data_IF_984729267982
#
_entry.id   IF_984729267982
#
_cell.length_a   1.000
_cell.length_b   1.000
_cell.length_c   1.000
_cell.angle_alpha   90.00
_cell.angle_beta   90.00
_cell.angle_gamma   90.00
#
_symmetry.space_group_name_H-M   'P 1'
#
loop_
_entity.id
_entity.type
_entity.pdbx_description
1 polymer ?
#
# COMPACT_ATOMS: atom_id res chain seq x y z
N UNK A 1 0.00 -13.71 -18.27
CA UNK A 1 0.78 -14.32 -16.88
C UNK A 1 1.24 -13.08 -16.67
N UNK A 2 1.49 -12.30 -15.94
CA UNK A 2 2.36 -10.92 -15.91
C UNK A 2 4.01 -11.16 -15.18
N UNK A 3 4.89 -10.24 -15.90
CA UNK A 3 6.23 -11.45 -15.94
C UNK A 3 6.35 -11.25 -14.39
N UNK A 4 7.39 -12.08 -13.97
CA UNK A 4 7.72 -12.42 -12.35
C UNK A 4 8.11 -11.35 -12.02
N UNK A 5 7.72 -10.05 -11.26
CA UNK A 5 8.03 -8.96 -10.71
C UNK A 5 8.89 -9.45 -9.51
N UNK A 6 9.88 -8.44 -9.21
CA UNK A 6 11.06 -8.78 -8.35
C UNK A 6 9.79 -8.44 -6.94
N UNK A 7 10.01 -8.89 -5.81
CA UNK A 7 9.42 -8.51 -5.08
C UNK A 7 10.33 -7.30 -4.23
N UNK A 8 9.64 -6.16 -3.89
CA UNK A 8 10.10 -4.96 -2.97
C UNK A 8 10.77 -5.10 -1.40
N UNK A 9 12.35 -5.32 -1.34
CA UNK A 9 12.90 -6.75 -0.12
C UNK A 9 12.58 -5.79 0.87
N UNK A 10 12.08 -5.88 1.85
CA UNK A 10 12.05 -5.28 3.02
C UNK A 10 13.49 -5.13 4.08
N UNK A 11 14.14 -3.99 3.48
CA UNK A 11 15.24 -3.67 3.78
C UNK A 11 15.52 -2.30 3.86
N UNK A 12 16.26 -1.83 4.90
CA UNK A 12 16.16 0.18 4.41
C UNK A 12 18.20 0.13 4.40
N UNK A 13 18.52 1.44 4.33
CA UNK A 13 19.75 1.96 4.03
C UNK A 13 20.16 2.64 5.37
N UNK A 14 20.53 2.62 6.59
CA UNK A 14 20.86 2.95 7.45
C UNK A 14 21.76 4.11 7.66
N UNK A 15 22.94 3.96 5.77
CA UNK A 15 23.67 4.72 6.15
C UNK A 15 23.71 6.36 5.59
N UNK A 16 24.26 7.31 5.92
CA UNK A 16 24.06 8.58 5.82
C UNK A 16 23.86 8.81 4.07
N UNK A 17 22.55 9.76 3.83
CA UNK A 17 22.50 10.18 2.46
C UNK A 17 23.69 10.31 2.03
N UNK A 18 23.86 9.57 0.02
CA UNK A 18 25.15 10.11 -0.45
C UNK A 18 25.45 11.39 -0.79
N UNK A 19 26.43 12.16 -0.92
CA UNK A 19 26.68 13.82 -1.94
C UNK A 19 25.50 13.52 -3.47
N UNK A 20 25.53 12.23 -3.79
CA UNK A 20 25.07 11.85 -5.04
C UNK A 20 23.46 12.67 -4.74
N UNK A 21 22.60 11.53 -3.23
CA UNK A 21 20.98 11.41 -3.51
C UNK A 21 20.87 13.08 -2.73
N UNK A 22 21.74 13.41 -1.63
CA UNK A 22 21.70 15.47 -1.50
C UNK A 22 21.91 16.22 -2.58
N UNK A 23 22.83 15.81 -3.73
CA UNK A 23 23.02 16.79 -4.65
C UNK A 23 21.20 16.89 -5.62
N UNK A 24 20.90 15.31 -5.63
CA UNK A 24 19.89 15.15 -7.20
C UNK A 24 18.47 15.82 -6.16
N UNK A 25 18.20 15.46 -4.44
CA UNK A 25 17.42 16.05 -3.91
C UNK A 25 17.18 17.78 -4.29
N UNK A 26 18.29 18.21 -3.97
CA UNK A 26 18.23 19.86 -3.81
C UNK A 26 18.38 19.96 -5.56
N UNK A 27 18.35 19.61 -6.12
CA UNK A 27 17.85 19.73 -7.80
C UNK A 27 16.29 19.96 -8.30
N UNK A 28 15.82 18.51 -7.53
CA UNK A 28 14.21 18.13 -7.21
C UNK A 28 13.54 19.49 -6.09
N UNK A 29 14.31 20.21 -5.61
CA UNK A 29 13.59 20.88 -4.71
C UNK A 29 13.47 20.63 -3.67
N UNK A 30 13.98 19.60 -3.06
CA UNK A 30 13.53 18.39 -1.72
C UNK A 30 15.00 18.97 -0.72
N UNK A 31 13.76 19.06 0.90
CA UNK A 31 14.77 19.44 1.41
C UNK A 31 14.81 17.87 2.35
N UNK A 32 16.71 17.52 2.08
CA UNK A 32 16.15 16.28 3.55
C UNK A 32 16.30 16.57 4.57
N UNK A 33 16.06 15.83 5.49
CA UNK A 33 16.49 15.94 6.89
C UNK A 33 18.19 16.13 7.25
N UNK A 34 18.42 16.92 8.07
CA UNK A 34 19.98 16.81 8.43
C UNK A 34 20.62 15.58 8.68
N UNK A 35 19.90 14.40 9.15
CA UNK A 35 20.05 12.90 9.26
C UNK A 35 19.70 11.83 8.68
N UNK A 36 19.37 12.63 7.54
CA UNK A 36 18.84 11.74 6.13
C UNK A 36 19.67 10.38 6.02
N UNK A 37 19.25 9.18 6.43
CA UNK A 37 19.54 8.21 5.89
C UNK A 37 19.48 7.66 4.54
N UNK A 38 20.04 7.13 3.54
CA UNK A 38 19.55 6.61 1.79
C UNK A 38 18.50 6.12 1.72
N UNK A 39 17.83 5.30 2.64
CA UNK A 39 16.35 4.92 2.40
C UNK A 39 15.64 6.57 2.56
N UNK A 40 15.89 7.40 3.41
CA UNK A 40 15.05 8.62 3.67
C UNK A 40 14.71 9.09 2.45
N UNK A 41 16.61 9.34 1.88
CA UNK A 41 16.45 10.40 0.51
C UNK A 41 16.25 9.48 -0.42
N UNK A 42 16.02 8.40 -0.67
CA UNK A 42 15.86 7.56 -1.35
C UNK A 42 13.48 7.55 -1.67
N UNK A 43 13.41 7.41 -0.57
CA UNK A 43 11.77 7.78 -0.12
C UNK A 43 11.34 9.21 -0.86
N UNK A 44 12.01 10.06 -0.13
CA UNK A 44 11.61 11.41 -0.77
C UNK A 44 11.54 11.51 -2.03
N UNK A 45 13.02 11.30 -2.79
CA UNK A 45 13.18 11.45 -4.00
C UNK A 45 12.19 10.33 -4.99
N UNK A 46 12.01 9.49 -4.33
CA UNK A 46 11.14 8.41 -5.16
C UNK A 46 9.33 9.08 -4.91
N UNK A 47 8.83 9.45 -4.09
CA UNK A 47 7.79 10.12 -3.75
C UNK A 47 7.53 11.34 -4.27
N UNK A 48 8.02 12.42 -5.00
CA UNK A 48 8.34 13.32 -5.85
C UNK A 48 8.31 13.04 -6.62
N UNK A 49 9.06 12.18 -7.48
CA UNK A 49 8.92 11.69 -9.22
C UNK A 49 8.38 10.68 -9.21
N UNK A 50 7.37 9.59 -8.59
CA UNK A 50 6.22 9.14 -8.85
C UNK A 50 5.15 9.79 -7.99
N UNK A 51 4.91 10.94 -7.80
CA UNK A 51 3.53 11.44 -7.58
C UNK A 51 2.95 11.20 -6.81
N UNK A 52 3.50 10.28 -5.40
CA UNK A 52 3.15 9.61 -4.36
C UNK A 52 3.15 10.43 -3.24
N UNK A 53 1.91 10.09 -2.52
CA UNK A 53 1.44 11.21 -1.37
C UNK A 53 2.00 10.25 0.09
N UNK A 54 2.28 11.09 0.87
CA UNK A 54 3.32 10.62 2.35
C UNK A 54 2.20 9.75 2.81
N UNK A 55 2.21 8.45 3.20
CA UNK A 55 1.94 7.34 3.79
C UNK A 55 1.24 8.06 4.96
N UNK A 56 0.44 7.33 5.53
CA UNK A 56 -0.51 8.17 6.83
C UNK A 56 0.25 7.44 7.78
N UNK A 57 0.43 8.09 8.99
CA UNK A 57 0.81 7.36 10.64
C UNK A 57 0.42 6.04 10.70
N UNK A 58 -1.22 5.79 11.00
CA UNK A 58 -1.57 4.59 10.89
C UNK A 58 -1.07 3.34 10.23
N UNK A 59 -0.93 3.48 8.81
CA UNK A 59 -0.44 2.46 8.13
C UNK A 59 1.13 1.90 8.16
N UNK A 60 1.94 3.17 8.58
CA UNK A 60 3.27 2.90 8.47
C UNK A 60 3.14 2.64 10.56
N UNK A 61 2.36 3.13 11.07
CA UNK A 61 2.02 1.67 12.82
C UNK A 61 2.25 0.49 12.26
N UNK A 62 1.24 0.07 11.24
CA UNK A 62 0.56 -0.83 11.02
C UNK A 62 1.42 -1.61 10.26
N UNK A 63 2.42 -1.44 9.68
CA UNK A 63 3.43 -1.78 8.97
C UNK A 63 4.78 -1.98 9.36
N UNK A 64 5.04 -1.53 10.46
CA UNK A 64 6.07 -1.62 11.54
C UNK A 64 5.42 -2.77 12.35
N UNK A 65 4.60 -2.38 12.92
CA UNK A 65 3.80 -3.77 14.18
C UNK A 65 3.73 -5.43 13.17
N UNK A 66 3.83 -4.92 11.96
CA UNK A 66 4.08 -6.33 11.14
C UNK A 66 5.55 -6.58 10.68
N UNK A 67 6.31 -5.97 11.30
CA UNK A 67 7.83 -5.92 11.09
C UNK A 67 8.28 -5.34 9.46
N UNK A 68 7.74 -4.79 8.62
CA UNK A 68 8.50 -4.01 7.68
C UNK A 68 9.45 -2.78 8.47
N UNK A 69 10.70 -2.81 7.13
CA UNK A 69 11.68 -1.80 7.73
C UNK A 69 11.58 -1.03 6.36
N UNK A 70 10.41 0.42 6.89
CA UNK A 70 10.59 1.36 5.69
C UNK A 70 10.90 2.31 6.14
N UNK A 71 11.14 3.70 6.00
CA UNK A 71 11.59 4.99 5.95
C UNK A 71 9.75 5.98 6.66
N UNK A 72 10.17 7.07 6.97
CA UNK A 72 9.24 8.00 7.46
C UNK A 72 8.42 8.79 6.74
N UNK A 73 9.06 8.36 5.75
CA UNK A 73 8.86 9.36 4.48
C UNK A 73 8.40 8.85 3.38
N UNK A 74 8.25 7.36 3.14
CA UNK A 74 7.92 6.56 2.15
C UNK A 74 6.16 7.16 1.71
N UNK A 75 6.59 6.89 0.71
CA UNK A 75 5.18 7.20 -0.64
C UNK A 75 3.83 6.02 0.35
N UNK A 76 2.77 6.06 -0.28
CA UNK A 76 1.46 5.47 0.10
C UNK A 76 1.25 4.08 -0.48
N UNK A 77 1.68 4.46 -1.90
CA UNK A 77 1.72 3.13 -2.87
C UNK A 77 3.05 2.80 -2.47
N UNK A 78 4.09 3.34 -2.63
CA UNK A 78 5.70 2.40 -1.99
C UNK A 78 4.90 1.41 -0.58
N UNK A 79 4.53 2.29 0.34
CA UNK A 79 4.06 1.43 1.30
C UNK A 79 3.30 0.51 1.24
N UNK A 80 2.10 0.44 -0.01
CA UNK A 80 1.42 -0.69 -0.26
C UNK A 80 2.07 -1.61 -0.38
N UNK A 81 2.79 -1.33 -2.38
CA UNK A 81 3.87 -2.57 -2.26
C UNK A 81 4.22 -3.25 -1.47
N UNK A 82 4.87 -2.55 -0.45
CA UNK A 82 5.89 -3.00 0.52
C UNK A 82 5.01 -4.00 1.36
N UNK A 83 3.73 -3.28 2.16
CA UNK A 83 3.25 -4.50 2.67
C UNK A 83 2.90 -5.95 2.22
N UNK A 84 2.36 -5.68 0.47
CA UNK A 84 1.61 -6.71 -0.10
C UNK A 84 2.51 -7.97 -0.74
N UNK A 85 4.00 -7.14 -0.49
CA UNK A 85 5.09 -8.47 -1.22
C UNK A 85 5.52 -9.50 0.10
N UNK A 86 5.85 -8.62 1.09
CA UNK A 86 6.41 -9.09 2.76
C UNK A 86 5.45 -9.71 3.68
N UNK A 87 3.91 -9.16 3.52
CA UNK A 87 2.64 -9.70 4.46
C UNK A 87 2.65 -11.09 4.36
N UNK A 88 2.58 -11.57 5.40
CA UNK A 88 2.10 -13.00 5.94
C UNK A 88 0.81 -13.30 4.88
N UNK A 89 0.88 -14.90 3.82
CA UNK A 89 -0.02 -14.74 3.25
C UNK A 89 -1.61 -14.45 4.16
N UNK A 90 -2.01 -14.54 4.94
CA UNK A 90 -3.29 -14.60 6.40
C UNK A 90 -3.13 -13.35 5.97
N UNK A 91 -2.03 -12.30 6.45
CA UNK A 91 -2.59 -11.10 6.72
C UNK A 91 -2.62 -9.90 5.44
N UNK A 92 -2.10 -10.25 4.21
CA UNK A 92 -1.88 -9.95 3.27
C UNK A 92 -3.33 -10.24 2.54
N UNK A 93 -3.95 -11.23 2.59
CA UNK A 93 -5.82 -11.37 2.27
C UNK A 93 -6.30 -10.15 2.82
N UNK A 94 -6.23 -10.08 4.17
CA UNK A 94 -6.39 -9.35 5.42
C UNK A 94 -6.71 -8.42 4.94
N UNK A 95 -5.31 -7.29 4.56
CA UNK A 95 -4.85 -6.27 3.86
C UNK A 95 -5.81 -5.82 2.06
N UNK A 96 -5.79 -6.92 1.76
CA UNK A 96 -6.25 -6.84 0.35
C UNK A 96 -7.82 -6.40 0.63
N UNK A 97 -8.85 -7.34 1.30
CA UNK A 97 -9.86 -7.34 2.27
C UNK A 97 -10.64 -5.75 2.37
N UNK A 98 -9.38 -4.84 3.24
CA UNK A 98 -8.91 -3.56 3.45
C UNK A 98 -9.24 -2.59 2.68
N UNK A 99 -8.67 -3.12 1.87
CA UNK A 99 -8.41 -1.69 0.67
C UNK A 99 -9.40 -1.84 0.15
N UNK A 100 -10.45 -2.86 -0.62
CA UNK A 100 -11.48 -3.43 -0.93
C UNK A 100 -12.95 -2.63 -0.44
N UNK A 101 -12.49 -2.72 0.70
CA UNK A 101 -13.84 -2.02 1.58
C UNK A 101 -13.52 -0.63 1.78
N UNK A 102 -12.19 0.15 1.76
CA UNK A 102 -12.26 1.71 2.44
C UNK A 102 -12.27 2.04 0.61
N UNK A 103 -12.24 1.34 -0.45
CA UNK A 103 -12.59 2.12 -1.80
C UNK A 103 -14.12 2.20 -1.63
N UNK A 104 -14.80 0.73 -1.39
CA UNK A 104 -16.45 0.92 -1.95
C UNK A 104 -17.32 1.32 -0.66
N UNK A 105 -16.50 2.35 0.30
CA UNK A 105 -17.54 2.57 1.57
C UNK A 105 -17.08 4.25 1.77
N UNK A 106 -15.80 4.59 1.07
CA UNK A 106 -15.02 5.61 1.28
C UNK A 106 -14.37 6.19 2.40
N UNK A 107 -14.22 5.15 3.34
CA UNK A 107 -13.39 4.96 4.40
C UNK A 107 -11.86 5.55 4.55
N UNK A 108 -12.06 6.51 5.32
CA UNK A 108 -10.47 7.48 5.41
C UNK A 108 -10.02 6.75 6.84
N UNK A 109 -10.35 6.07 7.26
CA UNK A 109 -9.45 5.52 8.37
C UNK A 109 -8.33 4.44 7.65
N UNK A 110 -7.64 4.59 8.61
CA UNK A 110 -6.03 3.93 7.98
C UNK A 110 -5.65 2.98 8.99
N UNK A 111 -6.00 2.65 10.37
CA UNK A 111 -5.68 2.10 11.22
C UNK A 111 -6.65 1.09 11.53
N UNK A 112 -5.72 -0.18 10.64
CA UNK A 112 -6.45 -1.52 10.29
C UNK A 112 -6.81 -1.91 11.59
N UNK A 113 -5.78 -1.94 12.67
CA UNK A 113 -5.87 -2.47 14.42
C UNK A 113 -7.25 -2.40 14.83
N UNK A 114 -7.54 -0.81 14.87
CA UNK A 114 -8.05 -0.28 15.75
C UNK A 114 -10.14 -0.09 14.54
N UNK A 115 -9.62 -0.55 13.95
CA UNK A 115 -10.68 -0.43 13.07
C UNK A 115 -12.02 -1.11 13.27
N UNK A 116 -13.29 -0.48 13.09
CA UNK A 116 -14.75 -0.88 13.59
C UNK A 116 -15.11 -2.16 13.05
N UNK A 117 -14.59 -2.43 11.76
CA UNK A 117 -14.88 -4.08 11.17
C UNK A 117 -13.28 -4.70 11.11
N UNK A 118 -12.75 -4.71 12.02
CA UNK A 118 -11.48 -5.91 12.39
C UNK A 118 -11.92 -7.17 11.89
N UNK A 119 -12.51 -7.43 13.03
CA UNK A 119 -12.98 -8.89 12.74
C UNK A 119 -13.63 -9.00 11.48
N UNK A 120 -13.98 -8.33 10.66
CA UNK A 120 -14.80 -8.84 9.40
C UNK A 120 -13.85 -9.38 8.58
N UNK A 121 -12.45 -7.96 8.60
CA UNK A 121 -11.05 -8.80 7.72
C UNK A 121 -10.27 -9.53 8.26
N UNK A 122 -10.32 -9.97 9.44
CA UNK A 122 -9.71 -10.82 9.99
C UNK A 122 -10.29 -12.34 9.31
N UNK A 123 -11.63 -12.47 9.63
CA UNK A 123 -12.63 -13.40 9.08
C UNK A 123 -12.68 -14.00 7.31
N UNK A 124 -12.29 -13.36 6.68
CA UNK A 124 -12.23 -13.21 5.23
C UNK A 124 -10.99 -13.66 5.24
N UNK A 125 -9.60 -13.33 5.95
CA UNK A 125 -8.21 -13.64 5.89
C UNK A 125 -8.62 -14.98 6.37
N UNK A 126 -9.02 -15.63 6.71
CA UNK A 126 -9.01 -17.05 7.29
C UNK A 126 -9.41 -17.67 6.71
N UNK A 127 -11.09 -17.37 5.82
CA UNK A 127 -11.98 -17.91 5.00
C UNK A 127 -11.00 -18.33 3.77
N UNK A 128 -10.45 -17.19 3.06
CA UNK A 128 -9.57 -17.76 1.82
C UNK A 128 -8.24 -17.56 1.49
N UNK A 129 -7.51 -17.76 3.09
CA UNK A 129 -6.15 -18.38 3.25
C UNK A 129 -6.17 -19.77 2.02
N UNK A 130 -6.90 -20.48 2.48
CA UNK A 130 -6.50 -22.07 1.80
C UNK A 130 -7.51 -22.05 0.28
N UNK A 131 -7.55 -20.76 -0.40
CA UNK A 131 -8.28 -20.84 -1.70
C UNK A 131 -7.72 -20.39 -2.61
N UNK A 132 -7.09 -21.49 -3.07
CA UNK A 132 -5.38 -21.03 -4.42
C UNK A 132 -6.38 -20.22 -5.36
N UNK A 133 -7.65 -20.33 -6.22
CA UNK A 133 -8.14 -19.68 -6.95
C UNK A 133 -8.00 -18.31 -6.49
N UNK A 134 -8.62 -18.08 -5.54
CA UNK A 134 -8.24 -16.55 -5.05
C UNK A 134 -7.25 -16.06 -4.73
N UNK A 135 -6.18 -16.74 -4.50
CA UNK A 135 -4.89 -16.32 -4.51
C UNK A 135 -4.21 -15.99 -5.29
N UNK A 136 -4.42 -16.64 -6.28
CA UNK A 136 -3.62 -16.21 -8.15
C UNK A 136 -4.30 -15.31 -8.55
N UNK A 137 -5.40 -15.51 -7.97
CA UNK A 137 -6.19 -13.98 -8.69
C UNK A 137 -5.81 -12.41 -7.80
N UNK A 138 -5.46 -12.79 -6.81
CA UNK A 138 -5.24 -11.82 -6.00
C UNK A 138 -3.62 -11.35 -6.53
N UNK A 139 -2.65 -12.50 -6.37
CA UNK A 139 -1.76 -11.73 -6.85
C UNK A 139 -1.32 -11.35 -8.07
N UNK A 140 -2.24 -11.08 -8.91
CA UNK A 140 -2.35 -10.46 -10.44
C UNK A 140 -2.20 -8.99 -9.86
N UNK A 141 -2.49 -8.55 -8.74
CA UNK A 141 -2.63 -7.14 -8.49
C UNK A 141 -0.60 -6.83 -7.62
N UNK A 142 -0.34 -5.74 -7.95
CA UNK A 142 0.59 -4.88 -7.27
C UNK A 142 0.20 -4.08 -6.03
N UNK A 143 0.63 -3.65 -5.03
CA UNK A 143 0.27 -3.43 -3.79
C UNK A 143 -0.19 -1.91 -3.97
N UNK A 144 0.77 -0.96 -4.84
CA UNK A 144 0.51 0.31 -5.43
C UNK A 144 -1.11 0.52 -6.11
N UNK A 145 -1.59 -0.82 -6.73
CA UNK A 145 -2.95 -0.98 -7.42
C UNK A 145 -4.09 -1.01 -5.92
N UNK A 146 -3.51 -1.08 -5.23
CA UNK A 146 -4.98 -1.76 -4.28
C UNK A 146 -5.45 0.08 -3.27
N UNK A 147 -4.40 1.58 -3.36
CA UNK A 147 -4.59 2.21 -3.34
C UNK A 147 -6.31 3.12 -3.75
N UNK A 148 -6.54 2.46 -5.17
CA UNK A 148 -7.81 2.28 -5.62
C UNK A 148 -8.22 1.14 -6.54
N UNK A 149 -9.23 1.13 -6.92
CA UNK A 149 -9.77 0.52 -7.96
C UNK A 149 -10.27 0.56 -8.95
N UNK A 150 -10.21 0.38 -10.32
CA UNK A 150 -10.71 0.42 -11.63
C UNK A 150 -10.59 2.29 -11.58
N UNK A 151 -11.56 2.70 -12.43
CA UNK A 151 -11.29 4.07 -12.87
C UNK A 151 -11.80 5.20 -11.87
N UNK A 152 -10.87 5.84 -10.80
CA UNK A 152 -11.47 6.75 -9.78
C UNK A 152 -11.25 8.56 -9.72
N UNK A 153 -11.87 8.74 -9.47
CA UNK A 153 -11.60 10.39 -9.04
C UNK A 153 -10.69 10.88 -7.66
N UNK A 154 -9.69 11.57 -7.58
CA UNK A 154 -9.05 11.93 -6.61
C UNK A 154 -9.10 13.79 -6.23
N UNK A 155 -8.78 14.28 -5.60
CA UNK A 155 -8.26 15.56 -5.26
C UNK A 155 -6.59 15.44 -5.62
N UNK A 156 -6.31 15.79 -6.08
CA UNK A 156 -4.32 15.87 -5.79
C UNK A 156 -3.96 17.74 -5.67
N UNK A 157 -3.70 17.87 -4.45
CA UNK A 157 -3.17 19.40 -4.03
C UNK A 157 -4.93 20.56 -5.28
N UNK A 158 -5.78 20.12 -4.24
CA UNK A 158 -6.75 20.71 -5.19
C UNK A 158 -7.64 20.41 -6.81
N UNK A 159 -6.58 19.78 -7.32
CA UNK A 159 -6.92 19.77 -8.54
C UNK A 159 -7.79 17.94 -9.02
N UNK A 160 -8.50 18.02 -9.55
CA UNK A 160 -9.33 16.35 -9.82
C UNK A 160 -8.34 15.56 -10.83
N UNK A 161 -8.10 14.73 -10.03
CA UNK A 161 -7.41 14.07 -10.69
C UNK A 161 -7.86 12.44 -11.25
N UNK A 162 -8.09 11.88 -13.18
CA UNK A 162 -8.26 10.76 -12.58
C UNK A 162 -7.02 10.01 -12.54
N UNK A 163 -7.41 8.57 -11.74
CA UNK A 163 -6.27 7.58 -11.10
C UNK A 163 -6.45 6.33 -11.76
N UNK A 164 -5.89 5.71 -12.42
CA UNK A 164 -5.86 3.91 -12.42
C UNK A 164 -5.43 3.33 -11.38
N UNK A 165 -6.07 2.22 -10.73
CA UNK A 165 -5.99 1.42 -9.66
C UNK A 165 -5.94 -0.24 -10.24
N UNK A 166 -6.17 -1.00 -9.16
CA UNK A 166 -6.06 -2.05 -9.23
C UNK A 166 -7.34 -2.69 -10.08
N UNK A 167 -7.31 -3.52 -10.64
CA UNK A 167 -9.29 -3.96 -11.25
C UNK A 167 -9.92 -4.34 -10.92
N UNK A 168 -11.08 -3.51 -10.69
CA UNK A 168 -12.46 -4.03 -10.02
C UNK A 168 -12.87 -5.33 -11.07
N UNK A 169 -12.36 -6.43 -11.65
CA UNK A 169 -13.27 -7.15 -12.37
C UNK A 169 -12.34 -8.29 -11.95
N UNK A 170 -11.32 -8.75 -11.22
CA UNK A 170 -10.49 -9.76 -11.09
C UNK A 170 -11.79 -10.65 -9.94
N UNK A 171 -11.46 -12.38 -9.98
CA UNK A 171 -12.12 -13.12 -8.92
C UNK A 171 -11.85 -12.47 -7.56
N UNK A 172 -10.45 -11.79 -7.08
CA UNK A 172 -10.07 -11.68 -5.56
C UNK A 172 -11.11 -10.87 -5.35
N UNK A 173 -11.36 -9.75 -6.36
CA UNK A 173 -11.87 -8.36 -5.64
C UNK A 173 -13.33 -8.60 -5.74
N UNK A 174 -14.05 -9.28 -6.86
CA UNK A 174 -15.29 -9.98 -6.94
C UNK A 174 -16.18 -10.71 -5.37
N UNK A 175 -14.95 -11.55 -5.46
CA UNK A 175 -15.05 -12.64 -3.89
C UNK A 175 -14.85 -11.30 -2.63
N UNK A 176 -14.23 -10.36 -2.42
CA UNK A 176 -14.08 -9.56 -1.34
C UNK A 176 -15.16 -8.73 -1.39
N UNK A 177 -15.39 -8.27 -2.20
CA UNK A 177 -16.85 -7.16 -2.59
C UNK A 177 -18.47 -7.76 -1.89
N UNK A 178 -18.18 -8.94 -2.44
CA UNK A 178 -19.50 -10.01 -1.90
C UNK A 178 -19.65 -10.19 -0.54
N UNK A 179 -18.54 -11.02 -0.10
CA UNK A 179 -18.13 -11.17 1.41
C UNK A 179 -18.27 -9.46 2.36
N UNK A 180 -17.89 -8.48 1.73
CA UNK A 180 -18.06 -7.44 2.43
C UNK A 180 -19.35 -6.95 2.73
N UNK A 181 -20.01 -7.14 1.83
CA UNK A 181 -21.26 -6.48 1.21
C UNK A 181 -22.41 -7.22 2.05
N UNK A 182 -22.24 -8.69 2.06
CA UNK A 182 -23.14 -9.95 3.13
C UNK A 182 -22.75 -9.55 4.12
N UNK A 183 -21.57 -9.21 4.70
CA UNK A 183 -21.25 -9.11 6.33
C UNK A 183 -20.95 -7.90 7.27
N UNK A 184 -21.42 -6.39 6.51
CA UNK A 184 -21.01 -5.54 6.98
C UNK A 184 -22.33 -4.73 8.01
N UNK A 185 -22.98 -5.65 8.46
CA UNK A 185 -24.13 -5.34 9.35
C UNK A 185 -24.12 -4.57 10.43
#
# INVERSE_FOLDING_TARGET
>A
MRDKREKVPNKIDERPASNIEVSYANKLGIHLPENATRSDAKALIARDLDNDEKASSSLLEYARRKGMLCSDYIGNKALHNQLFDNLSEKDKIKFFCFCVYKFYWNDQNEDMENHSKKELFEAFGEQFAKDGYFKVSMEEYLGEELVAFGKSKRIVNGIEKTIYGGSAHTRAHNEAYRYLKANES
#
